data_IF_441922852702
#
_entry.id   IF_441922852702
#
_cell.length_a   1.000
_cell.length_b   1.000
_cell.length_c   1.000
_cell.angle_alpha   90.00
_cell.angle_beta   90.00
_cell.angle_gamma   90.00
#
_symmetry.space_group_name_H-M   'P 1'
#
loop_
_entity.id
_entity.type
_entity.pdbx_description
1 polymer ?
#
# COMPACT_ATOMS: atom_id res chain seq x y z
N UNK A 1 12.46 21.66 13.59
CA UNK A 1 13.67 20.80 13.52
C UNK A 1 14.60 22.80 12.93
N UNK A 2 16.01 22.38 12.42
CA UNK A 2 16.73 23.28 12.04
C UNK A 2 17.34 23.01 10.48
N UNK A 3 17.00 23.47 9.28
CA UNK A 3 16.56 23.43 8.10
C UNK A 3 18.38 23.71 7.71
N UNK A 4 18.81 23.29 6.42
CA UNK A 4 20.45 22.99 5.87
C UNK A 4 20.55 25.11 5.74
N UNK A 5 19.72 25.69 5.95
CA UNK A 5 20.26 27.21 5.95
C UNK A 5 19.85 27.32 7.55
N UNK A 6 20.25 26.79 8.35
CA UNK A 6 20.26 27.11 9.38
C UNK A 6 19.51 27.58 10.36
N UNK A 7 18.07 27.88 9.74
CA UNK A 7 16.59 28.47 9.72
C UNK A 7 15.77 27.57 11.02
N UNK A 8 15.36 28.09 12.28
CA UNK A 8 14.35 27.24 12.98
C UNK A 8 13.15 27.47 12.15
N UNK A 9 12.60 25.87 11.74
CA UNK A 9 11.08 25.63 11.46
C UNK A 9 10.89 24.56 12.59
N UNK A 10 9.40 24.56 12.54
CA UNK A 10 8.62 24.07 13.13
C UNK A 10 8.38 24.99 14.68
N UNK A 11 7.15 24.91 14.55
CA UNK A 11 6.58 26.05 16.27
C UNK A 11 6.04 24.86 16.95
N UNK A 12 6.16 24.15 17.78
CA UNK A 12 5.24 22.81 18.48
C UNK A 12 6.17 23.84 19.98
N UNK A 13 6.12 24.85 20.73
CA UNK A 13 6.32 25.22 22.07
C UNK A 13 5.86 24.39 23.33
N UNK A 14 5.41 23.13 23.04
CA UNK A 14 4.85 22.33 23.73
C UNK A 14 5.70 20.87 23.64
N UNK A 15 6.30 21.17 22.62
CA UNK A 15 7.38 19.65 22.11
C UNK A 15 9.15 20.25 23.29
N UNK A 16 9.04 19.23 24.52
CA UNK A 16 10.60 19.24 24.97
C UNK A 16 11.54 18.93 24.46
N UNK A 17 11.45 18.10 23.18
CA UNK A 17 12.81 17.79 22.91
C UNK A 17 12.82 18.04 21.63
N UNK A 18 14.29 18.53 21.55
CA UNK A 18 15.28 18.62 19.98
C UNK A 18 15.81 17.54 19.54
N UNK A 19 15.45 17.18 18.25
CA UNK A 19 15.87 16.02 17.20
C UNK A 19 16.91 16.97 16.50
N UNK A 20 17.88 16.22 16.67
CA UNK A 20 19.02 16.23 15.60
C UNK A 20 19.36 15.34 14.70
N UNK A 21 19.60 15.53 13.35
CA UNK A 21 20.35 14.18 12.56
C UNK A 21 21.64 14.86 12.09
N UNK A 22 22.59 13.74 12.43
CA UNK A 22 23.97 14.22 12.46
C UNK A 22 24.26 13.52 11.24
N UNK A 23 24.89 13.31 9.98
CA UNK A 23 25.28 12.62 9.25
C UNK A 23 26.79 11.71 9.41
N UNK A 24 26.58 10.61 9.43
CA UNK A 24 28.09 9.96 9.43
C UNK A 24 29.55 10.32 9.33
N UNK A 25 29.94 11.39 8.67
CA UNK A 25 30.69 11.86 8.23
C UNK A 25 31.15 13.08 9.52
N UNK A 26 30.00 13.48 10.70
CA UNK A 26 30.33 14.52 11.18
C UNK A 26 30.43 14.06 12.53
N UNK A 27 29.78 12.13 12.89
CA UNK A 27 30.10 11.70 13.53
C UNK A 27 31.14 10.68 14.07
N UNK A 28 31.95 10.89 15.42
CA UNK A 28 33.12 10.71 15.71
C UNK A 28 33.42 9.03 15.87
N UNK A 29 32.42 8.37 15.65
CA UNK A 29 32.14 6.99 15.88
C UNK A 29 33.09 6.45 14.88
N UNK A 30 33.45 6.69 13.84
CA UNK A 30 34.07 5.89 12.46
C UNK A 30 35.23 6.91 12.19
N UNK A 31 36.21 6.79 11.80
CA UNK A 31 37.32 7.17 11.22
C UNK A 31 36.57 7.31 10.01
N UNK A 32 37.01 9.19 9.09
CA UNK A 32 37.16 9.31 8.10
C UNK A 32 37.83 8.31 6.62
N UNK A 33 39.57 7.46 7.28
CA UNK A 33 39.78 6.58 6.50
C UNK A 33 38.82 5.47 6.67
N UNK A 34 38.64 5.35 7.20
CA UNK A 34 37.56 3.67 7.52
C UNK A 34 35.96 3.98 7.09
N UNK A 35 35.86 5.06 6.62
CA UNK A 35 34.15 5.29 5.83
C UNK A 35 34.69 5.39 4.14
N UNK A 36 36.25 6.03 4.41
CA UNK A 36 36.35 5.70 2.51
C UNK A 36 36.79 4.49 2.36
N UNK A 37 37.32 3.59 3.30
CA UNK A 37 37.45 2.18 2.84
C UNK A 37 36.21 1.33 2.42
N UNK A 38 35.51 1.40 3.82
CA UNK A 38 34.23 0.88 3.79
C UNK A 38 32.63 1.52 2.35
N UNK A 39 33.19 2.68 1.82
CA UNK A 39 32.67 3.11 0.72
C UNK A 39 32.97 2.28 -0.61
N UNK A 40 34.48 2.77 -0.63
CA UNK A 40 35.38 1.82 -1.82
C UNK A 40 34.89 0.62 -1.91
N UNK A 41 35.10 -0.27 -0.71
CA UNK A 41 34.99 -1.73 -0.60
C UNK A 41 33.42 -1.83 -1.36
N UNK A 42 32.03 -1.23 -0.90
CA UNK A 42 31.00 -1.38 -1.14
C UNK A 42 30.66 -1.08 -3.22
N UNK A 43 31.50 0.10 -3.22
CA UNK A 43 31.07 0.19 -4.47
C UNK A 43 31.97 -0.67 -5.30
N UNK A 44 32.78 -1.39 -5.11
CA UNK A 44 33.66 -2.71 -5.99
C UNK A 44 32.71 -4.04 -6.02
N UNK A 45 32.58 -3.89 -4.69
CA UNK A 45 31.01 -5.26 -4.96
C UNK A 45 29.96 -5.18 -5.61
N UNK A 46 29.95 -3.53 -5.66
CA UNK A 46 28.21 -3.65 -6.70
C UNK A 46 29.09 -3.19 -8.23
N UNK A 47 29.65 -2.77 -8.34
CA UNK A 47 30.49 -3.32 -9.76
C UNK A 47 30.68 -4.93 -10.34
N UNK A 48 31.32 -5.45 -9.31
CA UNK A 48 31.21 -6.72 -9.80
C UNK A 48 30.33 -7.82 -9.50
N UNK A 49 29.32 -7.31 -8.68
CA UNK A 49 28.42 -8.64 -8.76
C UNK A 49 26.74 -7.96 -8.82
N UNK A 50 27.03 -6.77 -9.39
CA UNK A 50 25.64 -6.30 -9.03
C UNK A 50 24.74 -5.97 -7.94
N UNK A 51 25.30 -6.08 -7.12
CA UNK A 51 24.51 -6.49 -5.71
C UNK A 51 24.65 -4.92 -5.25
N UNK A 52 23.45 -4.36 -4.95
CA UNK A 52 23.53 -2.72 -3.79
C UNK A 52 23.86 -2.75 -2.40
N UNK A 53 23.51 -4.19 -1.92
CA UNK A 53 23.36 -4.68 -0.49
C UNK A 53 24.36 -3.83 0.44
N UNK A 54 26.00 -4.06 -0.03
CA UNK A 54 26.63 -3.57 0.77
C UNK A 54 26.95 -1.52 0.67
N UNK A 55 26.14 -1.20 -0.13
CA UNK A 55 26.16 0.33 -0.58
C UNK A 55 25.34 0.50 0.22
N UNK A 56 23.98 -0.21 0.41
CA UNK A 56 22.64 0.03 1.39
C UNK A 56 23.56 -0.06 2.83
N UNK A 57 23.86 -0.62 3.02
CA UNK A 57 24.53 -0.94 4.57
C UNK A 57 25.46 0.35 4.69
N UNK A 58 26.29 1.03 4.02
CA UNK A 58 26.78 1.90 4.23
C UNK A 58 26.07 3.10 4.22
N UNK A 59 25.16 3.47 3.11
CA UNK A 59 24.68 5.00 3.29
C UNK A 59 23.97 4.64 4.91
N UNK A 60 22.97 3.88 5.21
CA UNK A 60 22.37 3.77 6.36
C UNK A 60 23.14 3.69 7.52
N UNK A 61 23.60 2.96 7.66
CA UNK A 61 24.74 2.71 8.96
C UNK A 61 25.59 3.95 8.85
N UNK A 62 26.60 3.45 7.75
CA UNK A 62 27.81 4.70 8.07
C UNK A 62 27.73 6.33 8.08
N UNK A 63 26.70 6.44 7.48
CA UNK A 63 26.56 7.53 7.02
C UNK A 63 24.91 7.97 7.80
N UNK A 64 24.45 7.63 8.05
CA UNK A 64 22.60 7.47 8.11
C UNK A 64 22.02 8.39 7.60
N UNK A 65 22.12 7.93 6.30
CA UNK A 65 21.04 8.81 4.73
C UNK A 65 20.49 7.26 4.53
N UNK A 66 19.11 7.57 4.29
CA UNK A 66 18.81 6.85 3.58
C UNK A 66 19.17 6.41 1.96
N UNK A 67 19.77 4.96 1.93
CA UNK A 67 19.78 4.83 0.72
C UNK A 67 19.21 4.80 -0.99
N UNK A 68 19.31 5.63 -1.62
CA UNK A 68 18.65 5.34 -3.03
C UNK A 68 19.02 4.69 -3.79
N UNK A 69 18.69 3.17 -4.49
CA UNK A 69 18.91 2.76 -6.06
C UNK A 69 19.19 3.24 -6.33
N UNK A 70 20.39 3.14 -7.50
CA UNK A 70 20.91 3.09 -8.43
C UNK A 70 20.19 2.92 -9.84
N UNK A 71 19.33 2.22 -9.45
CA UNK A 71 18.29 1.98 -10.76
C UNK A 71 17.24 2.71 -10.93
N UNK A 72 16.84 3.24 -9.27
CA UNK A 72 16.15 4.47 -9.29
C UNK A 72 16.35 5.46 -9.82
N UNK A 73 17.73 5.87 -9.35
CA UNK A 73 17.98 7.34 -9.88
C UNK A 73 17.57 8.41 -10.70
N UNK A 74 17.42 7.25 -11.88
CA UNK A 74 16.92 7.71 -13.42
C UNK A 74 15.68 7.76 -13.52
N UNK A 75 14.77 7.17 -13.33
CA UNK A 75 13.47 7.04 -13.65
C UNK A 75 11.97 7.29 -12.70
N UNK A 76 12.70 7.38 -11.31
CA UNK A 76 11.53 7.76 -10.13
C UNK A 76 11.52 8.90 -9.33
N UNK A 77 12.00 10.33 -10.59
CA UNK A 77 11.95 11.00 -10.01
C UNK A 77 10.48 11.80 -9.75
N UNK A 78 9.83 12.90 -8.73
CA UNK A 78 8.69 12.80 -8.35
C UNK A 78 7.88 13.63 -9.70
N UNK A 79 8.63 13.90 -10.59
CA UNK A 79 8.43 15.04 -12.09
C UNK A 79 7.85 13.86 -13.10
N UNK A 80 8.42 12.17 -12.82
CA UNK A 80 8.53 11.61 -13.82
C UNK A 80 7.20 10.93 -13.76
N UNK A 81 7.08 10.24 -12.36
CA UNK A 81 5.51 9.99 -11.56
C UNK A 81 4.58 10.82 -11.88
N UNK A 82 4.85 11.79 -11.65
CA UNK A 82 3.78 12.54 -12.06
C UNK A 82 2.84 12.89 -13.12
N UNK A 83 4.70 12.99 -14.17
CA UNK A 83 4.13 12.74 -15.48
C UNK A 83 3.53 11.85 -16.05
N UNK A 84 3.46 10.57 -15.50
CA UNK A 84 2.49 9.30 -15.86
C UNK A 84 1.43 8.96 -15.09
N UNK A 85 1.32 9.70 -14.06
CA UNK A 85 -0.03 9.84 -13.46
C UNK A 85 -1.52 10.46 -14.30
N UNK A 86 -1.91 9.38 -14.16
CA UNK A 86 -3.37 9.31 -15.25
C UNK A 86 -4.31 9.79 -14.57
N UNK A 87 -5.13 11.01 -14.94
CA UNK A 87 -5.83 11.79 -14.03
C UNK A 87 -7.07 10.81 -13.98
N UNK A 88 -7.70 10.92 -12.31
CA UNK A 88 -8.34 9.88 -12.04
C UNK A 88 -9.64 10.76 -12.77
N UNK A 89 -10.85 9.58 -13.54
CA UNK A 89 -11.90 10.14 -14.14
C UNK A 89 -12.59 11.14 -13.06
N UNK A 90 -12.89 12.42 -13.29
CA UNK A 90 -13.72 13.16 -12.42
C UNK A 90 -14.79 12.55 -11.89
N UNK A 91 -15.35 11.85 -12.24
CA UNK A 91 -16.90 10.94 -12.09
C UNK A 91 -16.36 10.10 -10.84
N UNK A 92 -14.64 9.45 -10.76
CA UNK A 92 -14.04 8.65 -9.77
C UNK A 92 -13.98 9.49 -8.16
N UNK A 93 -13.99 11.01 -7.95
CA UNK A 93 -13.72 11.19 -7.04
C UNK A 93 -14.89 12.21 -6.43
N UNK A 94 -16.11 12.07 -6.76
CA UNK A 94 -17.32 12.67 -6.29
C UNK A 94 -16.93 14.16 -6.83
N UNK A 95 -17.82 14.83 -6.22
CA UNK A 95 -17.61 16.49 -6.27
C UNK A 95 -16.34 16.75 -4.97
N UNK A 96 -15.23 17.09 -5.57
CA UNK A 96 -14.46 17.17 -4.87
C UNK A 96 -14.60 18.60 -3.87
N UNK A 97 -14.90 18.11 -2.44
CA UNK A 97 -14.41 19.05 -1.46
C UNK A 97 -13.64 19.15 -0.36
N UNK A 98 -12.65 17.42 -0.37
CA UNK A 98 -11.97 17.05 0.36
C UNK A 98 -11.49 15.70 -0.09
N UNK A 99 -9.88 15.58 -0.05
CA UNK A 99 -9.63 14.21 -0.31
C UNK A 99 -10.10 13.01 0.76
N UNK A 100 -9.36 13.52 2.21
CA UNK A 100 -10.05 12.87 3.25
C UNK A 100 -11.50 12.32 3.47
N UNK A 101 -12.26 12.91 2.65
CA UNK A 101 -13.90 13.02 2.70
C UNK A 101 -13.95 11.57 1.77
N UNK A 102 -13.46 11.44 0.69
CA UNK A 102 -13.51 10.05 -0.35
C UNK A 102 -12.50 9.33 0.35
N UNK A 103 -11.75 9.19 1.32
CA UNK A 103 -11.64 8.08 1.79
C UNK A 103 -12.32 7.72 3.25
N UNK A 104 -13.14 8.58 3.55
CA UNK A 104 -14.00 8.16 4.37
C UNK A 104 -15.31 7.50 3.91
N UNK A 105 -15.98 8.51 2.73
CA UNK A 105 -16.98 7.88 2.30
C UNK A 105 -16.70 6.70 1.50
N UNK A 106 -15.53 6.09 1.19
CA UNK A 106 -15.40 4.11 0.89
C UNK A 106 -14.75 3.39 2.54
N UNK A 107 -14.81 4.56 3.44
CA UNK A 107 -14.62 3.24 4.87
C UNK A 107 -15.78 3.59 5.49
N UNK A 108 -16.86 4.38 4.76
CA UNK A 108 -18.12 4.37 6.07
C UNK A 108 -19.45 3.46 4.77
N UNK A 109 -18.65 2.87 3.45
CA UNK A 109 -20.04 2.40 3.10
C UNK A 109 -20.71 2.95 1.87
N UNK A 110 -20.52 4.30 1.82
CA UNK A 110 -21.05 5.06 0.76
C UNK A 110 -20.79 4.60 -0.52
N UNK A 111 -20.78 3.32 -1.00
CA UNK A 111 -20.41 3.15 -2.26
C UNK A 111 -21.20 3.25 -3.01
N UNK A 112 -22.64 3.41 -2.80
CA UNK A 112 -23.71 3.47 -3.93
C UNK A 112 -23.73 4.52 -4.58
N UNK A 113 -23.04 5.42 -4.54
CA UNK A 113 -22.71 6.68 -5.40
C UNK A 113 -22.02 6.83 -6.41
N UNK A 114 -20.82 5.57 -6.35
CA UNK A 114 -20.16 5.29 -7.45
C UNK A 114 -19.60 4.05 -7.68
N UNK A 115 -20.32 3.55 -9.13
CA UNK A 115 -19.16 2.24 -8.93
C UNK A 115 -18.63 1.81 -10.05
N UNK A 116 -17.15 1.65 -9.83
CA UNK A 116 -15.93 1.49 -10.58
C UNK A 116 -16.08 0.84 -12.05
N UNK A 117 -15.79 1.13 -13.23
CA UNK A 117 -16.03 0.40 -14.73
C UNK A 117 -15.04 0.04 -14.84
N UNK A 118 -15.24 -1.21 -15.47
CA UNK A 118 -14.15 -2.15 -16.27
C UNK A 118 -13.78 -1.80 -17.65
N UNK A 119 -12.54 -0.87 -17.83
CA UNK A 119 -12.36 -0.59 -19.43
C UNK A 119 -11.94 -1.59 -20.24
N UNK A 120 -11.80 -1.19 -21.59
CA UNK A 120 -12.42 -1.85 -22.65
C UNK A 120 -10.82 -2.74 -22.53
N UNK A 121 -10.26 -3.98 -22.95
CA UNK A 121 -9.13 -4.57 -23.06
C UNK A 121 -9.04 -5.18 -22.08
N UNK A 122 -9.57 -4.76 -20.57
CA UNK A 122 -9.08 -6.31 -19.51
C UNK A 122 -10.09 -7.64 -20.09
N UNK A 123 -9.17 -8.43 -19.53
CA UNK A 123 -9.88 -9.86 -19.76
C UNK A 123 -10.32 -10.33 -18.68
N UNK A 124 -9.91 -10.67 -17.18
CA UNK A 124 -10.18 -10.65 -15.96
C UNK A 124 -9.79 -9.78 -14.93
N UNK A 125 -10.35 -9.97 -13.65
CA UNK A 125 -10.55 -9.02 -12.51
C UNK A 125 -8.97 -9.91 -11.62
N UNK A 126 -8.03 -9.33 -10.60
CA UNK A 126 -7.80 -9.90 -9.86
C UNK A 126 -7.84 -8.90 -8.79
N UNK A 127 -8.05 -9.65 -7.38
CA UNK A 127 -8.13 -9.07 -6.38
C UNK A 127 -6.50 -9.12 -5.46
N UNK A 128 -6.34 -7.87 -4.50
CA UNK A 128 -5.34 -8.46 -3.28
C UNK A 128 -6.08 -7.33 -2.30
N UNK A 129 -5.45 -8.30 -0.80
CA UNK A 129 -6.82 -8.18 0.18
C UNK A 129 -5.31 -8.04 1.23
N UNK A 130 -4.56 -6.88 1.66
CA UNK A 130 -3.86 -6.72 2.86
C UNK A 130 -4.66 -6.36 4.13
N UNK A 131 -4.34 -7.15 4.82
CA UNK A 131 -4.45 -7.61 6.54
C UNK A 131 -3.93 -6.50 7.28
N UNK A 132 -4.53 -5.66 7.51
CA UNK A 132 -4.42 -4.63 8.53
C UNK A 132 -5.27 -5.23 10.62
N UNK A 133 -4.85 -4.65 11.21
CA UNK A 133 -5.03 -4.08 12.83
C UNK A 133 -6.48 -4.46 12.83
N UNK A 134 -7.21 -3.80 12.04
CA UNK A 134 -8.66 -3.15 12.03
C UNK A 134 -9.37 -2.91 10.61
N UNK A 135 -8.75 -3.48 9.71
CA UNK A 135 -9.71 -3.25 8.27
C UNK A 135 -8.93 -4.62 7.56
N UNK A 136 -9.41 -4.48 6.05
CA UNK A 136 -8.88 -5.10 5.60
C UNK A 136 -8.84 -4.20 4.58
N UNK A 137 -7.45 -3.63 3.18
CA UNK A 137 -7.43 -3.35 2.55
C UNK A 137 -7.63 -4.01 1.29
N UNK A 138 -8.76 -3.83 0.23
CA UNK A 138 -8.17 -4.30 -0.86
C UNK A 138 -7.97 -3.68 -2.29
N UNK A 139 -7.63 -4.02 -2.91
CA UNK A 139 -7.20 -3.63 -4.22
C UNK A 139 -7.68 -4.55 -5.43
N UNK A 140 -8.84 -3.87 -6.61
CA UNK A 140 -8.87 -4.59 -7.31
C UNK A 140 -8.13 -4.45 -8.85
N UNK A 141 -7.69 -5.21 -9.82
CA UNK A 141 -6.69 -4.60 -10.64
C UNK A 141 -7.39 -5.79 -11.94
N UNK A 142 -7.91 -4.69 -13.26
CA UNK A 142 -7.97 -5.58 -14.48
C UNK A 142 -6.76 -5.47 -14.93
N UNK A 143 -6.58 -7.09 -15.41
CA UNK A 143 -5.22 -7.60 -16.40
C UNK A 143 -5.65 -7.26 -18.21
N UNK A 144 -4.91 -6.75 -18.95
CA UNK A 144 -4.72 -6.26 -19.72
C UNK A 144 -3.28 -7.31 -20.51
N UNK A 145 -4.11 -8.39 -21.41
CA UNK A 145 -3.23 -8.82 -21.96
C UNK A 145 -2.27 -8.26 -23.22
N UNK A 146 -0.75 -8.61 -22.87
CA UNK A 146 0.25 -8.43 -23.43
C UNK A 146 1.67 -8.59 -23.29
N UNK A 147 2.98 -8.22 -23.91
CA UNK A 147 3.99 -8.88 -23.64
C UNK A 147 5.07 -7.04 -23.79
N UNK A 148 5.25 -6.64 -22.62
CA UNK A 148 4.11 -7.20 -20.93
C UNK A 148 2.97 -7.02 -21.18
N UNK A 149 2.68 -7.51 -20.15
CA UNK A 149 1.42 -7.37 -19.44
C UNK A 149 0.71 -6.27 -19.10
N UNK A 150 -0.53 -5.32 -18.93
CA UNK A 150 -0.34 -4.87 -18.44
C UNK A 150 -1.71 -4.35 -16.93
N UNK A 151 -1.37 -3.83 -16.28
CA UNK A 151 -2.88 -3.73 -15.09
C UNK A 151 -3.06 -2.24 -14.93
N UNK A 152 -4.80 -2.29 -14.69
CA UNK A 152 -5.16 -1.26 -15.03
C UNK A 152 -6.29 -1.15 -13.08
N UNK A 153 -6.05 -0.52 -12.15
CA UNK A 153 -6.63 -0.35 -11.02
C UNK A 153 -7.81 0.19 -11.65
N UNK A 154 -9.03 -0.81 -11.21
CA UNK A 154 -9.94 -0.39 -10.91
C UNK A 154 -10.79 -0.53 -9.80
N UNK A 155 -10.50 -0.60 -8.46
CA UNK A 155 -11.21 -0.30 -7.51
C UNK A 155 -9.81 -0.52 -6.07
N UNK A 156 -10.21 0.40 -5.19
CA UNK A 156 -10.03 0.34 -3.73
C UNK A 156 -10.57 0.84 -2.92
N UNK A 157 -10.48 0.07 -1.92
CA UNK A 157 -11.71 0.49 -0.83
C UNK A 157 -11.18 -0.14 0.58
N UNK A 158 -11.69 -0.05 1.85
CA UNK A 158 -11.26 -0.57 3.06
C UNK A 158 -12.85 -1.43 3.69
N UNK A 159 -12.35 -2.22 4.13
CA UNK A 159 -13.45 -3.20 4.71
C UNK A 159 -13.17 -3.09 6.34
N UNK A 160 -14.73 -2.07 7.24
CA UNK A 160 -13.99 -2.03 8.44
C UNK A 160 -14.76 -2.22 9.25
N UNK A 161 -15.81 -2.61 8.56
CA UNK A 161 -17.15 -3.08 10.01
C UNK A 161 -17.24 -4.54 9.72
N UNK A 162 -17.59 -5.10 11.13
CA UNK A 162 -17.90 -6.74 11.23
C UNK A 162 -19.58 -6.37 10.74
N UNK A 163 -19.93 -7.78 10.86
CA UNK A 163 -21.13 -8.22 11.20
C UNK A 163 -21.88 -7.94 12.88
N UNK A 164 -20.79 -8.27 13.22
CA UNK A 164 -21.21 -8.30 14.77
C UNK A 164 -21.65 -6.74 15.03
N UNK A 165 -22.18 -7.25 15.86
CA UNK A 165 -23.09 -5.81 16.42
C UNK A 165 -22.75 -5.35 18.29
N UNK A 166 -22.44 -4.45 18.02
CA UNK A 166 -23.04 -3.77 19.83
C UNK A 166 -24.09 -4.22 20.38
N UNK A 167 -24.24 -3.75 21.68
CA UNK A 167 -25.50 -3.51 22.35
C UNK A 167 -26.61 -2.41 21.99
N UNK A 168 -26.19 -1.54 21.25
CA UNK A 168 -26.93 -0.86 20.78
C UNK A 168 -27.59 -0.70 19.10
N UNK A 169 -27.20 -2.31 18.29
CA UNK A 169 -26.96 -2.47 16.96
C UNK A 169 -26.14 -2.28 16.10
N UNK A 170 -25.21 -1.12 16.92
CA UNK A 170 -23.93 -0.39 16.26
C UNK A 170 -23.11 -1.91 15.31
N UNK A 171 -22.53 -1.74 14.20
CA UNK A 171 -21.81 -2.75 13.73
C UNK A 171 -20.17 -2.39 14.03
N UNK A 172 -19.62 -3.26 14.73
CA UNK A 172 -18.21 -2.81 15.39
C UNK A 172 -17.16 -3.11 14.15
N UNK A 173 -16.02 -2.60 14.75
CA UNK A 173 -14.71 -2.82 13.52
C UNK A 173 -14.12 -3.84 13.78
N UNK A 174 -13.80 -4.71 12.72
CA UNK A 174 -13.83 -5.94 12.54
C UNK A 174 -11.76 -6.14 12.82
N UNK A 175 -11.54 -7.77 13.15
CA UNK A 175 -10.59 -7.62 13.86
C UNK A 175 -9.93 -9.23 13.31
N UNK A 176 -9.44 -9.27 12.46
CA UNK A 176 -9.05 -10.20 11.53
C UNK A 176 -8.33 -11.39 12.72
N UNK A 177 -7.44 -10.75 13.17
CA UNK A 177 -6.38 -11.68 14.54
C UNK A 177 -7.35 -12.41 15.46
N UNK A 178 -8.41 -11.82 16.18
CA UNK A 178 -9.53 -12.02 17.06
C UNK A 178 -11.11 -13.07 16.63
N UNK A 179 -11.18 -12.54 15.23
CA UNK A 179 -12.66 -13.30 14.68
C UNK A 179 -12.33 -13.72 13.76
N UNK A 180 -12.76 -14.87 13.69
CA UNK A 180 -12.95 -15.86 12.50
C UNK A 180 -13.78 -15.03 11.16
N UNK A 181 -15.15 -15.25 12.19
CA UNK A 181 -16.42 -14.30 11.28
C UNK A 181 -16.51 -13.07 10.39
N UNK A 182 -15.05 -12.18 11.08
CA UNK A 182 -14.79 -11.34 10.05
C UNK A 182 -14.11 -11.47 8.91
N UNK A 183 -13.90 -12.50 8.56
CA UNK A 183 -13.09 -12.94 7.19
C UNK A 183 -13.95 -12.90 6.34
N UNK A 184 -15.59 -13.43 6.37
CA UNK A 184 -15.90 -13.67 6.29
C UNK A 184 -16.97 -12.12 5.21
N UNK A 185 -16.80 -11.26 5.47
CA UNK A 185 -16.90 -10.29 4.67
C UNK A 185 -15.88 -9.94 3.59
N UNK A 186 -14.74 -10.99 3.48
CA UNK A 186 -13.68 -11.49 1.98
C UNK A 186 -14.68 -11.53 1.13
N UNK A 187 -15.33 -12.49 1.45
CA UNK A 187 -16.41 -13.61 0.80
C UNK A 187 -17.82 -12.25 0.24
N UNK A 188 -18.14 -11.60 1.10
CA UNK A 188 -19.36 -10.79 0.37
C UNK A 188 -18.95 -9.33 -0.28
N UNK A 189 -17.82 -9.12 -0.16
CA UNK A 189 -17.44 -7.86 -0.34
C UNK A 189 -16.32 -7.66 -1.48
N UNK A 190 -15.53 -8.74 -1.35
CA UNK A 190 -14.34 -9.20 -2.58
C UNK A 190 -15.04 -10.54 -3.44
N UNK A 191 -15.30 -11.38 -2.97
CA UNK A 191 -15.30 -12.96 -3.71
C UNK A 191 -16.82 -13.02 -4.64
N UNK A 192 -17.70 -12.13 -4.13
CA UNK A 192 -19.21 -12.02 -4.60
C UNK A 192 -19.25 -10.98 -5.31
N UNK A 193 -18.28 -10.08 -5.51
CA UNK A 193 -18.17 -9.05 -6.19
C UNK A 193 -18.08 -8.84 -7.52
N UNK A 194 -18.97 -8.08 -8.23
CA UNK A 194 -18.65 -8.49 -10.17
C UNK A 194 -18.91 -6.19 -9.95
N UNK A 195 -17.84 -6.10 -11.26
CA UNK A 195 -17.77 -4.72 -12.59
C UNK A 195 -18.44 -4.82 -13.22
N UNK A 196 -19.31 -3.88 -14.01
CA UNK A 196 -20.15 -3.34 -14.52
C UNK A 196 -18.77 -2.89 -15.92
N UNK A 197 -18.92 -3.56 -17.26
CA UNK A 197 -18.24 -2.90 -18.40
C UNK A 197 -18.68 -1.84 -18.78
N UNK A 198 -17.10 -0.76 -19.11
CA UNK A 198 -17.80 0.37 -19.25
C UNK A 198 -18.28 0.52 -20.82
N UNK A 199 -18.71 -0.51 -21.57
CA UNK A 199 -19.14 -0.61 -23.02
C UNK A 199 -20.23 -0.59 -22.91
N UNK A 200 -20.98 -0.53 -21.93
CA UNK A 200 -22.15 0.16 -22.17
C UNK A 200 -23.31 -1.46 -21.84
N UNK A 201 -22.89 -2.32 -22.27
CA UNK A 201 -23.20 -3.81 -22.74
C UNK A 201 -24.60 -4.21 -21.01
N UNK A 202 -24.61 -3.33 -20.02
CA UNK A 202 -24.64 -4.34 -18.99
C UNK A 202 -24.27 -5.51 -18.53
N UNK A 203 -23.25 -5.84 -18.97
CA UNK A 203 -22.43 -7.42 -18.75
C UNK A 203 -21.73 -6.85 -17.63
N UNK A 204 -21.47 -7.87 -16.74
CA UNK A 204 -20.61 -7.48 -15.38
C UNK A 204 -19.63 -8.45 -15.49
N UNK A 205 -18.11 -8.43 -14.77
CA UNK A 205 -17.15 -9.12 -14.52
C UNK A 205 -16.98 -9.16 -13.12
N UNK A 206 -16.84 -10.58 -12.76
CA UNK A 206 -16.12 -10.68 -10.99
C UNK A 206 -14.80 -11.37 -11.20
N UNK A 207 -14.39 -11.07 -10.02
CA UNK A 207 -12.87 -11.29 -9.56
C UNK A 207 -12.59 -12.52 -9.92
N UNK A 208 -11.85 -13.10 -10.95
CA UNK A 208 -11.60 -14.49 -10.95
C UNK A 208 -10.30 -14.79 -10.30
N UNK A 209 -9.46 -14.01 -9.54
CA UNK A 209 -8.43 -14.50 -8.25
C UNK A 209 -8.21 -13.60 -7.35
N UNK A 210 -8.46 -14.02 -6.12
CA UNK A 210 -7.81 -12.80 -4.99
C UNK A 210 -6.46 -13.56 -4.32
N UNK A 211 -5.78 -12.84 -4.17
CA UNK A 211 -4.85 -13.07 -3.17
C UNK A 211 -4.88 -12.14 -1.75
N UNK A 212 -4.44 -12.93 -0.93
CA UNK A 212 -4.45 -12.19 0.75
C UNK A 212 -3.61 -12.38 1.80
N UNK A 213 -3.21 -11.50 2.17
CA UNK A 213 -1.82 -11.69 2.89
C UNK A 213 -2.29 -12.73 4.41
N UNK A 214 -1.84 -12.98 4.64
CA UNK A 214 -1.46 -14.22 5.92
C UNK A 214 -0.78 -14.13 6.96
N UNK A 215 -0.21 -12.87 6.94
CA UNK A 215 0.87 -12.74 8.09
C UNK A 215 0.90 -11.89 8.83
N UNK A 216 1.71 -11.48 9.53
CA UNK A 216 1.58 -10.20 10.80
C UNK A 216 1.28 -10.44 11.87
N UNK A 217 -0.07 -10.07 12.20
CA UNK A 217 -0.20 -10.04 13.79
C UNK A 217 -0.72 -11.63 14.63
N UNK A 218 -0.21 -11.41 15.32
CA UNK A 218 -0.96 -12.90 16.39
C UNK A 218 -2.15 -13.30 16.12
N UNK A 219 -2.64 -14.55 15.55
CA UNK A 219 -4.25 -15.10 15.38
C UNK A 219 -4.71 -14.45 13.97
N UNK A 220 -4.02 -13.80 13.06
CA UNK A 220 -3.92 -13.50 11.59
C UNK A 220 -4.02 -14.86 10.78
N UNK A 221 -2.69 -15.43 11.12
CA UNK A 221 -2.56 -16.22 9.65
C UNK A 221 -3.35 -17.51 10.22
N UNK A 222 -3.33 -17.75 11.63
CA UNK A 222 -4.39 -19.00 12.05
C UNK A 222 -5.94 -18.78 11.27
N UNK A 223 -6.41 -17.54 11.87
CA UNK A 223 -8.14 -16.89 10.84
C UNK A 223 -8.14 -17.11 9.44
N UNK A 224 -7.05 -16.73 9.11
CA UNK A 224 -6.79 -16.86 7.55
C UNK A 224 -6.62 -18.60 6.51
N UNK A 225 -5.88 -19.42 7.44
CA UNK A 225 -5.89 -20.86 6.79
C UNK A 225 -7.24 -21.53 7.32
N UNK A 226 -7.67 -20.87 8.42
CA UNK A 226 -9.20 -21.49 8.73
C UNK A 226 -10.23 -21.06 7.70
N UNK A 227 -10.18 -19.39 7.47
CA UNK A 227 -11.25 -19.12 6.17
C UNK A 227 -10.99 -19.94 4.89
N UNK A 228 -10.03 -20.27 4.61
CA UNK A 228 -9.54 -20.89 3.69
C UNK A 228 -10.16 -22.09 3.44
N UNK A 229 -9.67 -22.88 4.92
CA UNK A 229 -10.48 -24.44 4.40
C UNK A 229 -11.98 -24.41 4.41
N UNK A 230 -12.64 -23.33 5.12
CA UNK A 230 -14.10 -22.71 4.73
C UNK A 230 -14.55 -22.59 3.40
N UNK A 231 -13.68 -22.09 2.91
CA UNK A 231 -14.02 -21.42 1.40
C UNK A 231 -13.55 -23.16 0.88
N UNK A 232 -12.90 -23.55 1.04
CA UNK A 232 -12.24 -24.85 0.37
C UNK A 232 -13.67 -26.30 0.41
N UNK A 233 -14.00 -26.07 1.42
CA UNK A 233 -15.72 -27.04 2.29
C UNK A 233 -16.64 -26.29 1.63
N UNK A 234 -16.90 -25.61 1.09
CA UNK A 234 -18.14 -24.64 0.99
C UNK A 234 -18.01 -24.64 -0.59
N UNK A 235 -17.43 -24.45 -1.45
CA UNK A 235 -17.45 -24.57 -3.38
C UNK A 235 -16.34 -25.69 -3.71
#
# INVERSE_FOLDING_TARGET
>A
WIDTDGRKRGNDPRNPIASFWLNGVIASFISWKDLVINYLTAEDEWQRTGSEDSLKKFYNNDLGEPYLPKSLDSERLPEVLRSRAEPLPVDYLGEREDTDTMVLRHVQGDRDAFEPLVPAGVRCLVATVDVQKNMFVVQVFGVVPGEPFDSVLIDRFHIVKSRRTDHAGEHLWIKPGAYLEDWDRITEEVLDRSYALADGSGRRMMIKMTGCDSGGREGVTTNAYNYWRKLRNEG
#
